data_IF_280460805686
#
_entry.id   IF_280460805686
#
_cell.length_a   1.000
_cell.length_b   1.000
_cell.length_c   1.000
_cell.angle_alpha   90.00
_cell.angle_beta   90.00
_cell.angle_gamma   90.00
#
_symmetry.space_group_name_H-M   'P 1'
#
loop_
_entity.id
_entity.type
_entity.pdbx_description
1 polymer ?
#
# COMPACT_ATOMS: atom_id res chain seq x y z
N UNK A 1 -17.74 27.86 20.05
CA UNK A 1 -16.64 27.87 18.65
C UNK A 1 -15.90 26.47 19.41
N UNK A 2 -15.86 25.65 18.11
CA UNK A 2 -15.33 24.38 18.45
C UNK A 2 -13.52 24.89 17.53
N UNK A 3 -12.95 24.45 18.61
CA UNK A 3 -11.43 24.11 18.41
C UNK A 3 -10.79 22.91 17.64
N UNK A 4 -11.15 22.84 15.88
CA UNK A 4 -10.29 21.70 15.00
C UNK A 4 -9.15 21.88 15.56
N UNK A 5 -8.39 20.84 16.05
CA UNK A 5 -6.97 20.64 16.74
C UNK A 5 -6.74 19.99 15.24
N UNK A 6 -5.29 20.54 14.51
CA UNK A 6 -5.04 20.70 13.27
C UNK A 6 -4.17 19.35 13.57
N UNK A 7 -4.70 18.02 12.62
CA UNK A 7 -4.20 17.50 11.77
C UNK A 7 -2.40 16.80 11.71
N UNK A 8 -2.04 16.67 12.82
CA UNK A 8 -0.77 16.28 13.62
C UNK A 8 -1.17 14.21 12.43
N UNK A 9 -2.12 13.63 13.01
CA UNK A 9 -2.44 12.29 12.27
C UNK A 9 -1.91 12.18 10.57
N UNK A 10 -2.50 13.15 9.88
CA UNK A 10 -2.03 13.53 8.22
C UNK A 10 -0.88 13.09 7.65
N UNK A 11 0.22 13.60 8.87
CA UNK A 11 1.74 13.21 8.13
C UNK A 11 1.80 12.23 8.58
N UNK A 12 1.23 11.09 9.41
CA UNK A 12 1.58 9.61 9.58
C UNK A 12 1.01 8.56 9.23
N UNK A 13 1.60 8.16 7.80
CA UNK A 13 1.28 6.44 7.15
C UNK A 13 0.59 5.67 7.95
N UNK A 14 -0.69 5.00 8.24
CA UNK A 14 -1.09 4.06 9.05
C UNK A 14 -0.39 2.92 8.52
N UNK A 15 0.52 2.73 7.48
CA UNK A 15 1.52 1.39 7.20
C UNK A 15 2.60 2.00 7.41
N UNK A 16 3.34 1.02 8.38
CA UNK A 16 4.84 1.18 8.92
C UNK A 16 5.26 0.19 8.05
N UNK A 17 4.93 -1.05 8.08
CA UNK A 17 5.67 -1.70 6.57
C UNK A 17 4.32 -2.71 6.30
N UNK A 18 4.60 -3.01 5.34
CA UNK A 18 3.56 -4.08 4.22
C UNK A 18 4.01 -4.86 3.36
N UNK A 19 4.10 -6.23 3.33
CA UNK A 19 4.26 -7.30 2.47
C UNK A 19 3.59 -7.52 1.61
N UNK A 20 3.07 -8.24 0.66
CA UNK A 20 1.78 -8.75 -0.12
C UNK A 20 2.43 -9.27 -1.55
N UNK A 21 1.48 -10.10 -1.97
CA UNK A 21 1.78 -10.66 -3.37
C UNK A 21 0.30 -11.26 -3.75
N UNK A 22 0.95 -12.33 -5.19
CA UNK A 22 -0.11 -13.20 -5.98
C UNK A 22 0.68 -13.79 -6.58
N UNK A 23 0.12 -14.68 -7.63
CA UNK A 23 0.83 -15.61 -8.34
C UNK A 23 1.66 -14.80 -9.33
N UNK A 24 2.75 -14.96 -8.93
CA UNK A 24 4.41 -14.70 -9.79
C UNK A 24 4.33 -12.99 -9.53
N UNK A 25 4.28 -12.47 -8.79
CA UNK A 25 4.46 -10.95 -7.98
C UNK A 25 4.41 -10.49 -6.39
N UNK A 26 5.05 -9.99 -5.91
CA UNK A 26 5.00 -9.52 -4.74
C UNK A 26 5.13 -7.82 -4.79
N UNK A 27 4.70 -7.35 -3.36
CA UNK A 27 5.40 -5.95 -3.37
C UNK A 27 5.67 -5.97 -1.63
N UNK A 28 6.77 -5.05 -1.78
CA UNK A 28 7.34 -4.80 0.04
C UNK A 28 7.11 -2.95 0.04
N UNK A 29 6.63 -2.73 1.10
CA UNK A 29 6.39 -1.17 1.15
C UNK A 29 6.95 -1.27 2.83
N UNK A 30 8.14 -0.69 2.53
CA UNK A 30 8.37 0.18 4.02
C UNK A 30 8.34 1.56 4.35
N UNK A 31 7.55 2.10 5.48
CA UNK A 31 7.86 3.56 6.26
C UNK A 31 9.01 4.05 6.22
N UNK A 32 9.75 5.09 5.59
CA UNK A 32 10.85 6.38 5.72
C UNK A 32 10.47 7.26 6.54
N UNK A 33 8.69 7.43 7.11
CA UNK A 33 8.52 8.91 7.76
C UNK A 33 7.70 9.44 7.27
N UNK A 34 7.22 10.50 7.75
CA UNK A 34 6.55 11.73 7.29
C UNK A 34 5.35 11.84 5.97
N UNK A 35 5.00 10.15 6.21
CA UNK A 35 4.10 9.13 5.17
C UNK A 35 4.82 8.94 3.93
N UNK A 36 6.03 8.47 3.87
CA UNK A 36 6.79 7.92 2.66
C UNK A 36 6.91 6.86 2.49
N UNK A 37 7.00 6.01 1.93
CA UNK A 37 7.58 4.87 2.13
C UNK A 37 8.79 4.66 0.73
N UNK A 38 9.33 3.67 0.98
CA UNK A 38 10.61 2.55 0.29
C UNK A 38 9.47 1.94 -0.57
N UNK A 39 9.40 1.35 -1.85
CA UNK A 39 8.89 0.49 -2.46
C UNK A 39 9.45 -0.47 -3.26
N UNK A 40 9.27 -1.38 -3.19
CA UNK A 40 9.58 -2.64 -4.44
C UNK A 40 8.25 -3.43 -5.27
N UNK A 41 8.38 -3.54 -6.14
CA UNK A 41 7.52 -4.34 -6.85
C UNK A 41 8.39 -5.37 -7.76
N UNK A 42 7.89 -6.89 -7.58
CA UNK A 42 8.58 -7.69 -7.87
C UNK A 42 7.65 -8.47 -8.81
N UNK A 43 7.89 -8.85 -10.04
CA UNK A 43 6.91 -9.20 -10.84
C UNK A 43 7.77 -10.25 -11.90
N UNK A 44 7.39 -11.10 -13.17
CA UNK A 44 8.00 -11.05 -14.03
C UNK A 44 9.50 -11.43 -14.30
N UNK A 45 10.35 -11.72 -13.19
CA UNK A 45 11.66 -12.44 -12.78
C UNK A 45 12.63 -10.36 -12.95
N UNK A 46 11.39 -9.15 -12.65
CA UNK A 46 11.73 -8.02 -12.77
C UNK A 46 11.72 -7.59 -11.49
N UNK A 47 12.66 -6.20 -10.88
CA UNK A 47 12.22 -5.78 -9.34
C UNK A 47 11.84 -4.38 -9.90
N UNK A 48 11.05 -3.68 -9.48
CA UNK A 48 10.68 -2.25 -9.74
C UNK A 48 10.53 -1.57 -8.24
N UNK A 49 11.65 -0.99 -8.26
CA UNK A 49 11.52 0.22 -7.01
C UNK A 49 11.30 1.66 -7.33
N UNK A 50 11.04 2.40 -6.13
CA UNK A 50 10.03 3.77 -6.04
C UNK A 50 9.94 4.55 -4.68
N UNK A 51 9.31 5.09 -4.50
CA UNK A 51 8.69 6.15 -3.28
C UNK A 51 7.32 5.59 -3.59
N UNK A 52 6.32 5.90 -2.72
CA UNK A 52 4.92 6.39 -2.33
C UNK A 52 4.76 6.83 -1.30
N UNK A 53 3.97 7.75 -0.95
CA UNK A 53 3.41 8.69 -0.31
C UNK A 53 2.11 8.37 -0.10
N UNK A 54 1.57 8.43 1.33
CA UNK A 54 0.35 8.42 1.84
C UNK A 54 -0.14 10.20 1.65
N UNK A 55 -1.20 10.24 0.83
CA UNK A 55 -1.43 11.88 0.92
C UNK A 55 -2.51 12.19 1.98
N UNK A 56 -2.64 11.29 2.91
CA UNK A 56 -4.00 11.06 3.57
C UNK A 56 -5.08 10.16 3.38
N UNK A 57 -6.34 10.06 4.13
CA UNK A 57 -7.00 9.10 3.84
C UNK A 57 -8.42 9.91 3.17
N UNK A 58 -8.66 9.35 1.73
CA UNK A 58 -9.57 10.09 1.04
C UNK A 58 -11.21 10.44 1.72
N UNK A 59 -11.41 11.26 1.73
CA UNK A 59 -12.92 11.95 2.22
C UNK A 59 -14.17 11.20 2.37
N UNK A 60 -14.18 10.16 1.17
CA UNK A 60 -15.05 9.39 0.92
C UNK A 60 -14.80 7.64 1.30
N UNK A 61 -13.85 7.38 1.85
CA UNK A 61 -13.12 5.93 1.58
C UNK A 61 -13.41 5.70 3.25
N UNK A 62 -13.87 4.53 2.91
CA UNK A 62 -13.57 4.25 4.48
C UNK A 62 -12.06 3.88 5.27
N UNK A 63 -12.34 3.25 6.67
CA UNK A 63 -10.85 4.07 7.06
C UNK A 63 -10.34 2.42 7.08
N UNK A 64 -10.66 1.37 6.39
CA UNK A 64 -10.19 0.32 6.28
C UNK A 64 -9.36 0.55 4.76
N UNK A 65 -9.49 1.31 3.85
CA UNK A 65 -8.91 1.87 2.92
C UNK A 65 -7.97 2.61 3.22
N UNK A 66 -6.81 2.55 2.53
CA UNK A 66 -5.47 3.06 2.85
C UNK A 66 -4.80 2.87 1.37
N UNK A 67 -4.41 4.12 0.95
CA UNK A 67 -4.05 4.45 -0.77
C UNK A 67 -2.47 5.06 -0.64
N UNK A 68 -1.86 4.57 -1.44
CA UNK A 68 -0.49 5.16 -1.43
C UNK A 68 -0.27 5.67 -3.16
N UNK A 69 0.30 6.43 -2.87
CA UNK A 69 0.48 6.99 -5.07
C UNK A 69 1.96 7.77 -4.50
N UNK A 70 2.31 7.41 -6.03
CA UNK A 70 3.72 7.71 -6.57
C UNK A 70 4.64 6.76 -7.44
N UNK A 71 5.96 6.80 -7.68
CA UNK A 71 6.24 6.07 -8.58
C UNK A 71 7.40 4.33 -8.16
N UNK A 72 6.64 3.54 -9.61
CA UNK A 72 7.50 1.87 -9.28
C UNK A 72 8.38 1.92 -10.58
N UNK A 73 9.55 1.84 -10.37
CA UNK A 73 10.60 2.10 -11.91
C UNK A 73 10.13 3.09 -12.68
N UNK A 74 10.33 4.51 -12.42
CA UNK A 74 9.78 5.46 -12.73
C UNK A 74 8.11 5.59 -13.29
N UNK A 75 7.75 4.94 -12.92
CA UNK A 75 5.93 4.51 -13.79
C UNK A 75 5.02 5.55 -12.46
N UNK A 76 3.83 6.39 -12.94
CA UNK A 76 3.46 6.28 -11.87
C UNK A 76 2.25 5.03 -11.10
N UNK A 77 2.60 5.05 -9.85
CA UNK A 77 1.70 3.71 -9.37
C UNK A 77 0.73 4.37 -8.06
N UNK A 78 -0.68 3.50 -8.13
CA UNK A 78 -1.15 3.23 -7.00
C UNK A 78 -1.27 2.12 -5.96
N UNK A 79 -1.18 2.37 -4.82
CA UNK A 79 -1.49 1.08 -4.14
C UNK A 79 -2.51 1.38 -3.04
N UNK A 80 -3.47 0.33 -2.98
CA UNK A 80 -4.30 0.42 -2.48
C UNK A 80 -4.83 -1.12 -1.37
N UNK A 81 -4.77 -1.00 -0.30
CA UNK A 81 -4.30 -1.66 0.91
C UNK A 81 -5.19 -1.33 1.74
N UNK A 82 -6.58 -2.64 1.67
CA UNK A 82 -7.76 -2.54 2.10
C UNK A 82 -7.23 -3.36 3.72
N UNK A 83 -7.78 -3.47 4.44
CA UNK A 83 -7.37 -3.92 6.09
C UNK A 83 -9.18 -5.39 6.33
N UNK A 84 -9.10 -6.03 5.53
CA UNK A 84 -9.69 -7.27 5.38
C UNK A 84 -9.16 -8.47 5.52
N UNK A 85 -10.25 -9.90 5.79
CA UNK A 85 -9.62 -11.00 5.56
C UNK A 85 -9.17 -11.04 3.93
N UNK A 86 -7.97 -11.85 3.67
CA UNK A 86 -7.81 -11.80 2.96
C UNK A 86 -7.32 -13.18 2.45
N UNK A 87 -7.34 -14.55 1.85
CA UNK A 87 -7.10 -15.99 1.74
C UNK A 87 -5.64 -15.78 0.47
N UNK A 88 -4.54 -16.50 0.42
CA UNK A 88 -3.72 -16.17 -0.56
C UNK A 88 -4.01 -17.81 -1.61
N UNK A 89 -3.43 -17.71 -2.26
CA UNK A 89 -3.47 -18.93 -3.33
C UNK A 89 -3.17 -19.99 -2.91
N UNK A 90 -1.89 -20.02 -1.98
CA UNK A 90 -1.85 -21.14 -1.14
C UNK A 90 -2.59 -21.67 0.03
N UNK A 91 -3.74 -20.69 0.67
CA UNK A 91 -4.45 -20.86 1.24
C UNK A 91 -4.46 -20.53 2.36
N UNK A 92 -3.80 -19.54 2.71
CA UNK A 92 -3.25 -18.75 4.41
C UNK A 92 -4.35 -17.55 4.32
N UNK A 93 -4.52 -17.64 5.51
CA UNK A 93 -5.18 -16.27 5.62
C UNK A 93 -4.41 -14.66 5.98
N UNK A 94 -4.78 -14.03 5.96
CA UNK A 94 -4.41 -13.06 5.88
C UNK A 94 -5.21 -11.47 6.62
N UNK A 95 -5.29 -10.17 6.81
CA UNK A 95 -5.81 -9.36 7.41
C UNK A 95 -5.28 -8.11 6.31
N UNK A 96 -5.40 -8.27 5.27
CA UNK A 96 -5.12 -7.16 4.68
C UNK A 96 -5.22 -8.02 2.73
N UNK A 97 -6.11 -6.59 2.24
CA UNK A 97 -5.61 -7.39 0.50
C UNK A 97 -4.84 -5.59 0.06
N UNK A 98 -4.22 -6.50 -1.08
CA UNK A 98 -4.05 -5.11 -2.29
C UNK A 98 -4.73 -4.97 -3.54
N UNK A 99 -4.43 -3.88 -4.17
CA UNK A 99 -4.19 -4.01 -5.17
C UNK A 99 -3.28 -2.54 -5.67
N UNK A 100 -2.65 -3.08 -6.68
CA UNK A 100 -1.11 -2.65 -7.46
C UNK A 100 -1.64 -2.21 -8.81
N UNK A 101 -1.65 -0.71 -9.24
CA UNK A 101 -1.73 -0.16 -10.14
C UNK A 101 -0.87 0.76 -10.75
N UNK A 102 -0.80 0.13 -12.08
CA UNK A 102 0.60 1.17 -12.54
C UNK A 102 -0.23 1.43 -13.87
N UNK A 103 0.21 2.32 -14.42
CA UNK A 103 -0.03 3.12 -15.64
C UNK A 103 0.45 1.83 -17.08
N UNK A 104 -0.26 1.55 -17.70
CA UNK A 104 0.28 0.60 -18.86
C UNK A 104 0.34 -0.77 -18.78
N UNK A 105 0.03 -1.14 -17.32
CA UNK A 105 -0.19 -2.55 -16.70
C UNK A 105 -1.17 -3.13 -16.67
N UNK A 106 -1.07 -4.65 -16.19
CA UNK A 106 -2.00 -4.73 -15.64
C UNK A 106 -2.75 -4.67 -14.43
N UNK A 107 -3.69 -5.25 -13.73
CA UNK A 107 -3.43 -4.45 -12.52
C UNK A 107 -3.46 -5.91 -11.49
N UNK A 108 -2.62 -5.79 -10.32
CA UNK A 108 -2.04 -6.69 -9.47
C UNK A 108 -2.90 -6.68 -8.38
N UNK A 109 -3.20 -7.40 -7.96
CA UNK A 109 -4.49 -8.31 -6.23
C UNK A 109 -3.63 -8.98 -6.32
N UNK A 110 -3.84 -9.09 -4.55
CA UNK A 110 -3.10 -9.93 -3.53
C UNK A 110 -3.58 -10.02 -2.40
N UNK A 111 -2.77 -10.93 -1.50
CA UNK A 111 -2.98 -10.77 -0.05
C UNK A 111 -1.30 -10.02 0.59
N UNK A 112 -1.86 -9.99 1.25
CA UNK A 112 -0.67 -9.68 2.82
C UNK A 112 -0.87 -9.18 4.14
N UNK A 113 0.20 -8.56 4.39
CA UNK A 113 0.34 -8.49 5.76
C UNK A 113 0.92 -6.90 6.09
N UNK A 114 0.38 -6.28 7.12
CA UNK A 114 0.70 -5.03 7.62
C UNK A 114 1.45 -5.60 9.19
N UNK A 115 2.82 -5.12 9.00
CA UNK A 115 3.82 -4.93 10.40
C UNK A 115 2.79 -4.29 11.44
N UNK A 116 2.84 -5.16 12.41
CA UNK A 116 2.23 -4.27 14.18
C UNK A 116 3.72 -4.36 14.85
N UNK A 117 3.56 -3.07 14.90
CA UNK A 117 4.55 -3.13 15.94
C UNK A 117 4.00 -2.45 17.56
#
# INVERSE_FOLDING_TARGET
MRHATPSVAADLSPVPAFTAGGAGWSIEIASTGQGNHDASLSADGRTLKGTLRYPGQPADAPSSLIVLNGELGQQPAIVEIKRESCRTAEGVDTLASVQVTMEGQPQRRGCGHLAVY
#
